data_IF_341283463066
#
_entry.id   IF_341283463066
#
_cell.length_a   1.000
_cell.length_b   1.000
_cell.length_c   1.000
_cell.angle_alpha   90.00
_cell.angle_beta   90.00
_cell.angle_gamma   90.00
#
_symmetry.space_group_name_H-M   'P 1'
#
loop_
_entity.id
_entity.type
_entity.pdbx_description
1 polymer ?
#
# COMPACT_ATOMS: atom_id res chain seq x y z
N UNK A 1 -11.64 -10.23 34.10
CA UNK A 1 -11.43 -8.75 33.96
C UNK A 1 -11.63 -8.00 32.51
N UNK A 2 -12.45 -7.37 32.26
CA UNK A 2 -12.68 -6.89 30.86
C UNK A 2 -11.52 -5.14 30.70
N UNK A 3 -10.63 -5.55 29.54
CA UNK A 3 -9.77 -4.12 29.44
C UNK A 3 -10.18 -3.62 28.04
N UNK A 4 -10.64 -2.26 27.70
CA UNK A 4 -11.13 -2.23 26.77
C UNK A 4 -10.16 -1.48 26.23
N UNK A 5 -9.81 -0.75 24.63
CA UNK A 5 -9.06 -1.09 23.64
C UNK A 5 -9.25 0.37 22.81
N UNK A 6 -10.90 0.60 23.13
CA UNK A 6 -11.60 1.50 21.88
C UNK A 6 -11.12 2.92 21.75
N UNK A 7 -10.28 3.36 23.42
CA UNK A 7 -10.32 4.55 23.08
C UNK A 7 -8.66 4.83 22.56
N UNK A 8 -7.72 3.99 22.56
CA UNK A 8 -6.69 3.56 22.56
C UNK A 8 -6.30 3.41 21.20
N UNK A 9 -7.30 3.04 20.07
CA UNK A 9 -7.37 2.34 18.62
C UNK A 9 -7.69 3.91 17.70
N UNK A 10 -7.12 4.23 16.52
CA UNK A 10 -7.30 5.05 15.84
C UNK A 10 -8.60 4.23 15.02
N UNK A 11 -8.87 3.50 14.53
CA UNK A 11 -10.02 3.29 14.29
C UNK A 11 -9.42 3.69 12.72
N UNK A 12 -8.32 4.54 11.84
CA UNK A 12 -8.02 4.86 10.70
C UNK A 12 -8.64 4.20 9.42
N UNK A 13 -9.33 5.28 8.52
CA UNK A 13 -9.31 4.47 7.26
C UNK A 13 -8.33 4.12 6.46
N UNK A 14 -8.17 2.98 5.11
CA UNK A 14 -6.89 2.41 4.74
C UNK A 14 -6.54 3.82 3.96
N UNK A 15 -5.50 4.56 3.84
CA UNK A 15 -5.31 5.36 2.61
C UNK A 15 -5.48 5.19 1.30
N UNK A 16 -5.49 6.48 0.83
CA UNK A 16 -5.87 6.57 -0.74
C UNK A 16 -4.86 7.50 -1.43
N UNK A 17 -4.75 7.32 -2.81
CA UNK A 17 -3.72 7.80 -3.81
C UNK A 17 -4.66 8.06 -4.58
N UNK A 18 -4.59 9.47 -5.27
CA UNK A 18 -5.19 10.22 -6.31
C UNK A 18 -3.91 10.09 -7.43
N UNK A 19 -4.24 9.50 -8.70
CA UNK A 19 -3.81 9.48 -9.86
C UNK A 19 -4.87 10.59 -10.84
N UNK A 20 -4.15 11.76 -11.22
CA UNK A 20 -5.28 12.55 -12.20
C UNK A 20 -6.39 12.56 -11.68
N UNK A 21 -7.52 12.00 -12.50
CA UNK A 21 -8.69 11.97 -11.94
C UNK A 21 -9.12 10.83 -10.80
N UNK A 22 -8.25 9.58 -10.75
CA UNK A 22 -8.66 8.66 -10.47
C UNK A 22 -8.25 8.44 -8.57
N UNK A 23 -8.72 7.74 -8.36
CA UNK A 23 -8.44 7.58 -6.84
C UNK A 23 -8.57 5.97 -6.84
N UNK A 24 -7.12 5.72 -5.94
CA UNK A 24 -7.42 3.76 -5.30
C UNK A 24 -7.36 3.58 -4.37
N UNK A 25 -7.20 2.89 -3.33
CA UNK A 25 -7.34 2.56 -1.91
C UNK A 25 -6.43 1.61 -1.62
N UNK A 26 -5.74 1.87 -0.71
CA UNK A 26 -4.12 1.00 -0.79
C UNK A 26 -4.87 0.12 0.83
N UNK A 27 -4.90 -1.21 0.90
CA UNK A 27 -4.99 -1.74 1.74
C UNK A 27 -4.13 -2.19 2.80
N UNK A 28 -4.45 -1.57 3.76
CA UNK A 28 -3.72 -1.34 4.58
C UNK A 28 -4.13 -1.63 6.42
N UNK A 29 -4.67 -2.86 6.05
CA UNK A 29 -4.76 -3.45 7.62
C UNK A 29 -3.65 -4.30 7.98
N UNK A 30 -3.54 -4.50 9.13
CA UNK A 30 -2.35 -5.35 10.06
C UNK A 30 -2.14 -6.32 8.81
N UNK A 31 -3.26 -7.53 9.10
CA UNK A 31 -2.86 -8.70 7.94
C UNK A 31 -2.44 -8.15 6.87
N UNK A 32 -2.43 -7.05 5.68
CA UNK A 32 -2.07 -6.93 4.40
C UNK A 32 -1.05 -7.08 4.63
N UNK A 33 -0.02 -5.32 5.99
CA UNK A 33 1.11 -5.04 6.25
C UNK A 33 1.61 -6.13 6.46
N UNK A 34 1.54 -7.19 7.44
CA UNK A 34 2.27 -8.24 8.35
C UNK A 34 2.56 -9.56 6.50
N UNK A 35 1.26 -9.62 5.60
CA UNK A 35 1.73 -10.55 5.13
C UNK A 35 2.85 -9.92 3.55
N UNK A 36 2.69 -8.49 3.70
CA UNK A 36 3.65 -7.38 2.75
C UNK A 36 5.38 -8.00 3.39
N UNK A 37 5.17 -7.70 4.33
CA UNK A 37 6.57 -7.59 5.47
C UNK A 37 7.12 -9.20 5.26
N UNK A 38 6.31 -9.96 5.49
CA UNK A 38 7.00 -11.30 5.04
C UNK A 38 7.20 -11.78 3.57
N UNK A 39 6.46 -11.11 2.70
CA UNK A 39 7.50 -11.57 1.50
C UNK A 39 8.47 -10.58 0.95
N UNK A 40 8.74 -9.51 1.74
CA UNK A 40 9.74 -8.99 1.40
C UNK A 40 10.96 -9.54 1.83
N UNK A 41 10.44 -10.03 3.11
CA UNK A 41 12.25 -10.91 3.75
C UNK A 41 12.20 -12.16 3.11
N UNK A 42 11.00 -12.83 2.61
CA UNK A 42 11.48 -14.21 2.00
C UNK A 42 11.47 -14.38 0.79
N UNK A 43 11.07 -13.20 -0.43
CA UNK A 43 11.05 -13.28 -1.71
C UNK A 43 11.98 -12.39 -2.40
N UNK A 44 11.91 -10.87 -1.43
CA UNK A 44 13.12 -10.11 -1.88
C UNK A 44 12.01 -9.07 -2.80
N UNK A 45 12.63 -7.79 -2.84
CA UNK A 45 11.85 -6.72 -3.79
C UNK A 45 11.09 -7.00 -5.31
N UNK A 46 12.11 -7.90 -6.11
CA UNK A 46 11.34 -7.88 -7.33
C UNK A 46 10.27 -8.79 -7.12
N UNK A 47 10.20 -9.87 -6.27
CA UNK A 47 8.99 -10.94 -6.03
C UNK A 47 7.96 -9.95 -5.47
N UNK A 48 8.32 -9.63 -4.75
CA UNK A 48 7.40 -8.83 -3.71
C UNK A 48 6.62 -7.89 -4.49
N UNK A 49 7.67 -6.90 -5.44
CA UNK A 49 6.55 -5.89 -6.41
C UNK A 49 5.75 -6.67 -7.50
N UNK A 50 6.41 -7.58 -8.03
CA UNK A 50 5.28 -8.64 -8.88
C UNK A 50 3.82 -8.74 -7.96
N UNK A 51 4.09 -9.16 -7.00
CA UNK A 51 2.92 -9.90 -6.31
C UNK A 51 2.26 -8.94 -5.59
N UNK A 52 3.09 -7.51 -5.06
CA UNK A 52 2.27 -6.17 -4.46
C UNK A 52 0.80 -6.18 -4.88
N UNK A 53 0.65 -5.79 -6.06
CA UNK A 53 -0.59 -5.04 -6.50
C UNK A 53 -1.61 -5.67 -5.94
N UNK A 54 -1.93 -7.31 -5.72
CA UNK A 54 -2.82 -8.08 -5.60
C UNK A 54 -2.98 -8.16 -4.11
N UNK A 55 -1.97 -8.00 -3.37
CA UNK A 55 -2.36 -7.82 -1.97
C UNK A 55 -2.59 -6.37 -1.46
N UNK A 56 -2.44 -5.36 -2.21
CA UNK A 56 -2.31 -3.83 -1.99
C UNK A 56 -4.03 -3.42 -2.24
N UNK A 57 -4.24 -3.32 -3.59
CA UNK A 57 -5.55 -2.58 -4.30
C UNK A 57 -6.48 -3.75 -4.40
N UNK A 58 -7.93 -3.49 -4.19
CA UNK A 58 -8.77 -4.78 -5.23
C UNK A 58 -8.53 -4.42 -6.36
N UNK A 59 -9.38 -5.89 -6.92
CA UNK A 59 -9.51 -5.89 -8.32
C UNK A 59 -9.85 -4.90 -9.25
N UNK A 60 -10.88 -4.06 -9.18
CA UNK A 60 -11.48 -2.24 -9.13
C UNK A 60 -10.12 -1.87 -9.89
N UNK A 61 -9.85 -1.42 -8.30
CA UNK A 61 -8.11 -0.72 -8.25
C UNK A 61 -7.16 -1.14 -9.12
N UNK A 62 -6.96 -2.32 -9.20
CA UNK A 62 -5.80 -2.90 -10.24
C UNK A 62 -6.16 -2.60 -12.20
N UNK A 63 -7.44 -2.61 -12.04
CA UNK A 63 -7.96 -2.40 -13.01
C UNK A 63 -7.52 -0.74 -13.80
N UNK A 64 -7.85 0.36 -12.97
CA UNK A 64 -7.94 1.46 -12.92
C UNK A 64 -6.29 1.50 -13.25
N UNK A 65 -5.48 0.82 -12.77
CA UNK A 65 -3.87 1.19 -12.58
C UNK A 65 -3.56 0.72 -14.29
N UNK A 66 -3.87 -0.08 -14.23
CA UNK A 66 -3.78 -0.86 -15.50
C UNK A 66 -3.91 -0.06 -16.82
N UNK A 67 -4.95 0.62 -16.78
CA UNK A 67 -5.66 1.22 -17.86
C UNK A 67 -4.61 2.96 -17.92
N UNK A 68 -3.91 3.34 -16.92
CA UNK A 68 -3.43 4.35 -16.60
C UNK A 68 -2.12 3.91 -17.85
N UNK A 69 -1.56 3.04 -17.70
CA UNK A 69 -0.25 2.10 -19.13
C UNK A 69 0.88 3.45 -18.47
N UNK A 70 1.35 3.27 -16.82
CA UNK A 70 2.36 3.29 -16.27
C UNK A 70 3.64 3.23 -16.53
N UNK A 71 4.74 4.39 -16.90
CA UNK A 71 5.72 3.61 -17.54
C UNK A 71 6.77 2.87 -15.72
N UNK A 72 7.45 2.30 -15.89
CA UNK A 72 8.00 1.65 -15.07
C UNK A 72 8.44 2.30 -14.00
N UNK A 73 9.05 3.31 -14.38
CA UNK A 73 9.51 4.60 -13.56
C UNK A 73 7.99 4.79 -12.62
N UNK A 74 7.27 5.04 -13.51
CA UNK A 74 5.98 5.87 -12.51
C UNK A 74 5.04 4.88 -12.14
N UNK A 75 5.33 3.40 -12.27
CA UNK A 75 4.71 2.77 -11.55
C UNK A 75 5.52 2.06 -10.21
N UNK A 76 6.79 2.48 -10.41
CA UNK A 76 8.14 2.08 -9.58
C UNK A 76 7.25 3.32 -8.15
N UNK A 77 6.81 4.20 -9.09
CA UNK A 77 6.73 5.64 -7.62
C UNK A 77 5.77 4.72 -6.94
N UNK A 78 4.41 4.50 -7.95
CA UNK A 78 3.05 3.86 -7.51
C UNK A 78 3.39 2.64 -6.20
N UNK A 79 4.11 1.65 -6.74
CA UNK A 79 3.87 1.06 -6.07
C UNK A 79 5.06 1.43 -4.24
N UNK A 80 6.22 1.61 -4.62
CA UNK A 80 6.79 2.23 -3.45
C UNK A 80 5.63 3.19 -2.33
N UNK A 81 4.68 4.07 -2.84
CA UNK A 81 4.36 4.83 -2.11
C UNK A 81 2.96 4.03 -1.53
N UNK A 82 2.66 3.14 -2.11
CA UNK A 82 1.23 2.25 -1.70
C UNK A 82 2.39 1.34 -0.41
N UNK A 83 3.38 0.69 -1.02
CA UNK A 83 4.06 -0.26 0.38
C UNK A 83 4.25 0.39 1.48
N UNK A 84 4.45 2.21 1.60
CA UNK A 84 4.74 2.49 2.28
C UNK A 84 3.61 3.07 3.23
N UNK A 85 2.64 3.76 2.69
CA UNK A 85 1.39 3.99 3.01
C UNK A 85 0.89 2.37 4.06
N UNK A 86 0.97 1.52 3.31
CA UNK A 86 0.35 0.10 3.88
C UNK A 86 1.09 -0.26 5.02
N UNK A 87 2.35 -0.07 5.10
CA UNK A 87 2.78 -0.09 6.83
C UNK A 87 2.97 0.84 7.52
N UNK A 88 2.45 2.13 7.21
CA UNK A 88 1.92 3.33 8.08
C UNK A 88 3.07 4.14 8.06
N UNK A 89 3.92 4.26 6.96
CA UNK A 89 4.77 5.18 6.71
C UNK A 89 3.98 6.29 6.19
N UNK A 90 4.99 7.85 6.04
CA UNK A 90 4.73 8.80 5.57
C UNK A 90 5.52 8.54 4.06
N UNK A 91 5.35 8.38 2.75
CA UNK A 91 5.85 8.37 1.81
C UNK A 91 6.73 9.78 1.75
N UNK A 92 5.93 10.97 1.98
CA UNK A 92 6.75 12.20 1.75
C UNK A 92 7.98 12.62 2.63
N UNK A 93 8.20 11.90 3.88
CA UNK A 93 8.88 11.95 4.45
C UNK A 93 10.59 10.79 4.16
N UNK A 94 9.98 10.00 3.14
CA UNK A 94 11.51 9.38 2.66
C UNK A 94 11.80 9.97 1.45
N UNK A 95 10.98 11.36 0.65
CA UNK A 95 11.73 11.73 -0.12
C UNK A 95 12.81 12.95 0.19
N UNK A 96 12.93 13.06 1.67
CA UNK A 96 14.22 13.82 1.88
C UNK A 96 15.34 13.71 1.41
N UNK A 97 16.05 15.14 0.44
CA UNK A 97 17.59 14.96 0.25
C UNK A 97 18.41 15.37 1.19
#
# INVERSE_FOLDING_TARGET
MLYSLTEKLSFDENPKIQIKDKVITVKAEAETALKLMDMLDKEGEVQTSLKAPEILFSEKDRKIISGLKLSMSDYTVLLTTAMSLCLGEDPDAQQEE
#
